data_IF_055482234317
#
_entry.id   IF_055482234317
#
_cell.length_a   1.000
_cell.length_b   1.000
_cell.length_c   1.000
_cell.angle_alpha   90.00
_cell.angle_beta   90.00
_cell.angle_gamma   90.00
#
_symmetry.space_group_name_H-M   'P 1'
#
loop_
_entity.id
_entity.type
_entity.pdbx_description
1 polymer ?
#
# COMPACT_ATOMS: atom_id res chain seq x y z
N UNK A 1 7.16 -6.35 -21.25
CA UNK A 1 6.86 -6.39 -19.86
C UNK A 1 7.10 -5.30 -18.83
N UNK A 2 5.77 -4.78 -18.09
CA UNK A 2 5.94 -3.43 -17.47
C UNK A 2 6.75 -3.85 -16.11
N UNK A 3 7.74 -2.98 -15.56
CA UNK A 3 8.00 -3.09 -14.42
C UNK A 3 7.60 -1.88 -13.61
N UNK A 4 6.83 -2.61 -12.36
CA UNK A 4 6.11 -2.03 -11.55
C UNK A 4 7.46 -1.44 -9.67
N UNK A 5 6.98 -0.87 -9.10
CA UNK A 5 6.81 -0.72 -7.98
C UNK A 5 5.75 0.13 -6.79
N UNK A 6 4.92 -1.07 -6.66
CA UNK A 6 3.91 -0.64 -5.76
C UNK A 6 3.95 -0.49 -4.50
N UNK A 7 4.97 -0.19 -3.47
CA UNK A 7 5.51 -0.28 -2.21
C UNK A 7 6.56 0.79 -2.11
N UNK A 8 6.39 1.96 -2.10
CA UNK A 8 7.32 2.89 -1.78
C UNK A 8 6.46 3.98 -0.40
N UNK A 9 7.64 4.13 0.74
CA UNK A 9 7.37 4.89 2.16
C UNK A 9 7.83 6.06 1.21
N UNK A 10 7.62 7.12 1.52
CA UNK A 10 8.27 8.77 1.39
C UNK A 10 8.11 9.63 2.35
N UNK A 11 6.98 9.39 3.55
CA UNK A 11 6.82 10.19 4.85
C UNK A 11 6.61 8.85 6.02
N UNK A 12 7.41 9.29 6.80
CA UNK A 12 7.69 8.17 8.39
C UNK A 12 6.01 8.69 8.81
N UNK A 13 5.39 7.68 9.27
CA UNK A 13 4.37 7.04 10.18
C UNK A 13 4.73 6.74 11.46
N UNK A 14 4.09 6.40 12.29
CA UNK A 14 3.63 5.93 13.65
C UNK A 14 4.26 4.65 13.81
N UNK A 15 3.92 3.82 12.48
CA UNK A 15 4.70 2.56 12.04
C UNK A 15 5.98 2.02 11.98
N UNK A 16 6.40 3.27 11.65
CA UNK A 16 7.72 3.68 10.78
C UNK A 16 9.24 3.85 11.45
N UNK A 17 10.31 3.59 11.54
CA UNK A 17 11.27 4.15 11.73
C UNK A 17 11.39 5.64 10.96
N UNK A 18 12.12 6.40 11.82
CA UNK A 18 12.33 7.82 10.65
C UNK A 18 13.22 7.46 10.09
N UNK A 19 12.98 8.23 8.87
CA UNK A 19 13.35 8.03 8.00
C UNK A 19 13.62 9.66 7.06
N UNK A 20 14.75 10.14 6.07
CA UNK A 20 14.37 11.06 5.68
C UNK A 20 14.54 10.75 3.63
N UNK A 21 13.25 11.53 3.27
CA UNK A 21 12.79 11.42 1.68
C UNK A 21 13.71 12.20 1.24
N UNK A 22 14.28 11.97 0.05
CA UNK A 22 15.19 11.75 -1.13
C UNK A 22 14.41 11.68 -2.63
N UNK A 23 13.60 12.84 -3.06
CA UNK A 23 13.76 13.10 -4.64
C UNK A 23 14.28 12.29 -5.71
N UNK A 24 15.69 12.82 -5.38
CA UNK A 24 16.71 12.48 -5.99
C UNK A 24 17.24 11.00 -6.36
N UNK A 25 17.17 10.53 -5.11
CA UNK A 25 17.23 9.19 -4.60
C UNK A 25 16.34 8.60 -5.46
N UNK A 26 14.42 8.82 -4.97
CA UNK A 26 13.59 8.39 -6.14
C UNK A 26 13.95 7.96 -7.51
N UNK A 27 13.95 9.34 -8.22
CA UNK A 27 14.36 9.36 -9.67
C UNK A 27 15.73 8.36 -9.97
N UNK A 28 16.63 8.42 -9.12
CA UNK A 28 17.91 7.41 -9.37
C UNK A 28 17.43 6.28 -9.68
N UNK A 29 16.32 5.57 -8.20
CA UNK A 29 16.30 4.47 -8.17
C UNK A 29 15.19 4.16 -9.51
N UNK A 30 14.15 4.86 -10.25
CA UNK A 30 12.91 4.50 -10.71
C UNK A 30 13.95 4.79 -12.16
N UNK A 31 15.08 4.99 -12.79
CA UNK A 31 15.51 5.28 -13.23
C UNK A 31 16.77 4.03 -13.56
N UNK A 32 17.32 3.69 -12.88
CA UNK A 32 18.10 2.44 -12.29
C UNK A 32 17.55 0.91 -13.02
N UNK A 33 16.49 0.46 -12.55
CA UNK A 33 15.10 -0.15 -12.28
C UNK A 33 14.41 -0.56 -13.70
N UNK A 34 14.27 1.22 -14.19
CA UNK A 34 13.90 1.73 -15.95
C UNK A 34 12.37 1.13 -15.29
N UNK A 35 11.85 1.52 -14.34
CA UNK A 35 10.16 1.63 -13.77
C UNK A 35 9.42 2.05 -14.79
N UNK A 36 8.22 1.67 -15.05
CA UNK A 36 7.14 1.96 -15.70
C UNK A 36 6.08 2.77 -15.25
N UNK A 37 5.92 1.95 -13.71
CA UNK A 37 5.07 2.78 -12.79
C UNK A 37 5.58 2.76 -11.66
N UNK A 38 4.85 3.05 -10.52
CA UNK A 38 5.00 3.39 -9.02
C UNK A 38 3.75 3.53 -8.13
N UNK A 39 3.76 3.04 -7.10
CA UNK A 39 2.87 3.52 -5.95
C UNK A 39 2.92 3.95 -4.89
N UNK A 40 3.14 5.29 -3.95
CA UNK A 40 3.04 5.97 -2.61
C UNK A 40 2.03 5.28 -2.58
N UNK A 41 2.45 4.41 -1.05
CA UNK A 41 1.71 3.44 -0.03
C UNK A 41 2.18 4.20 1.44
N UNK A 42 2.81 4.31 1.61
CA UNK A 42 2.90 5.15 3.15
C UNK A 42 2.05 4.58 4.26
N UNK A 43 2.55 4.34 4.96
CA UNK A 43 2.23 2.98 6.53
C UNK A 43 1.24 4.05 7.09
N UNK A 44 -0.44 3.73 7.10
CA UNK A 44 -1.76 4.67 7.48
C UNK A 44 -1.70 6.02 7.57
N UNK A 45 -1.26 6.42 6.40
CA UNK A 45 -1.35 8.04 5.94
C UNK A 45 -1.30 7.99 4.51
N UNK A 46 -1.72 8.93 4.17
CA UNK A 46 -1.52 9.83 2.27
C UNK A 46 -1.31 11.33 2.81
N UNK A 47 -0.18 11.87 2.26
CA UNK A 47 0.31 13.38 2.06
C UNK A 47 0.15 13.48 0.59
N UNK A 48 -0.99 13.77 0.50
CA UNK A 48 -1.70 14.40 -0.82
C UNK A 48 -0.96 15.45 -1.15
N UNK A 49 -0.21 16.27 -0.89
CA UNK A 49 1.22 17.60 -1.19
C UNK A 49 2.27 17.02 -1.65
N UNK A 50 2.99 15.94 -0.88
CA UNK A 50 4.18 15.20 -1.01
C UNK A 50 3.59 14.23 -2.38
N UNK A 51 2.46 13.79 -2.49
CA UNK A 51 2.08 12.52 -3.80
C UNK A 51 2.11 13.46 -4.90
N UNK A 52 1.45 14.65 -4.51
CA UNK A 52 1.28 16.00 -6.07
C UNK A 52 2.91 16.47 -6.29
N UNK A 53 3.30 16.64 -5.77
CA UNK A 53 5.11 16.93 -6.01
C UNK A 53 5.79 15.75 -7.00
N UNK A 54 5.72 14.47 -6.19
CA UNK A 54 6.44 13.76 -6.71
C UNK A 54 5.86 13.34 -7.82
N UNK A 55 4.73 13.30 -8.04
CA UNK A 55 3.77 13.14 -9.31
C UNK A 55 4.32 14.03 -11.02
N UNK A 56 4.36 15.12 -10.21
CA UNK A 56 4.91 16.20 -11.03
C UNK A 56 6.36 16.06 -11.34
N UNK A 57 6.85 15.36 -10.66
CA UNK A 57 8.43 15.46 -10.79
C UNK A 57 8.97 14.30 -11.35
N UNK A 58 8.24 13.17 -11.60
CA UNK A 58 8.54 11.88 -12.52
C UNK A 58 8.13 12.01 -13.61
N UNK A 59 8.44 10.98 -14.54
CA UNK A 59 7.94 11.74 -15.98
C UNK A 59 7.36 10.42 -16.05
N UNK A 60 7.12 9.22 -15.23
CA UNK A 60 6.79 7.74 -15.10
C UNK A 60 4.78 7.99 -14.32
N UNK A 61 4.08 7.23 -14.17
CA UNK A 61 2.88 7.34 -13.67
C UNK A 61 3.08 6.84 -12.34
N UNK A 62 3.02 8.00 -11.46
CA UNK A 62 2.81 7.53 -9.77
C UNK A 62 0.88 7.49 -9.79
N UNK A 63 0.75 6.29 -8.62
CA UNK A 63 -0.43 5.81 -8.10
C UNK A 63 -0.62 6.45 -7.07
N UNK A 64 -1.60 7.23 -6.47
CA UNK A 64 -2.04 7.06 -4.86
C UNK A 64 -2.21 6.10 -4.39
N UNK A 65 -1.94 5.85 -3.26
CA UNK A 65 -2.03 4.14 -2.22
C UNK A 65 -1.74 5.00 -0.94
N UNK A 66 -2.05 3.51 -0.16
CA UNK A 66 -1.71 3.93 1.17
C UNK A 66 -1.35 2.40 1.91
N UNK A 67 -0.14 1.85 3.08
CA UNK A 67 -0.48 0.43 2.94
C UNK A 67 -1.19 0.77 4.59
N UNK A 68 -2.05 -0.31 4.79
CA UNK A 68 -3.12 -0.22 6.06
C UNK A 68 -2.58 -1.06 6.72
N UNK A 69 -2.75 -0.97 8.31
CA UNK A 69 -2.17 -1.81 9.54
C UNK A 69 -4.07 -2.60 9.31
N UNK A 70 -4.30 -3.52 9.35
CA UNK A 70 -5.62 -4.64 9.77
C UNK A 70 -5.53 -4.78 11.02
N UNK A 71 -6.45 -5.65 11.45
CA UNK A 71 -6.44 -6.71 12.61
C UNK A 71 -6.52 -7.85 12.46
N UNK A 72 -5.55 -8.38 10.87
CA UNK A 72 -5.16 -9.40 10.56
C UNK A 72 -4.42 -9.43 9.12
N UNK A 73 -3.57 -8.17 9.70
CA UNK A 73 -2.40 -8.53 8.94
C UNK A 73 -2.06 -7.18 7.89
N UNK A 74 -1.34 -6.89 6.58
CA UNK A 74 -1.41 -5.44 6.68
C UNK A 74 -1.57 -5.32 4.98
N UNK A 75 -2.33 -4.38 4.24
CA UNK A 75 -2.89 -4.33 2.79
C UNK A 75 -2.38 -3.04 2.11
N UNK A 76 -2.18 -3.11 1.25
CA UNK A 76 -1.65 -1.79 0.13
C UNK A 76 -2.72 -1.89 -0.32
N UNK A 77 -3.29 -0.46 -0.41
CA UNK A 77 -4.42 -0.55 -1.54
C UNK A 77 -4.41 1.07 -1.90
N UNK A 78 -4.33 0.84 -3.04
CA UNK A 78 -3.67 1.46 -4.16
C UNK A 78 -5.49 2.19 -4.95
N UNK A 79 -4.87 3.44 -5.23
CA UNK A 79 -5.81 4.04 -5.97
C UNK A 79 -5.75 4.56 -7.69
N UNK A 80 -6.79 4.82 -8.74
CA UNK A 80 -7.03 5.55 -9.44
C UNK A 80 -6.66 6.97 -9.33
N UNK A 81 -6.02 8.13 -9.92
CA UNK A 81 -5.85 9.49 -10.12
C UNK A 81 -7.48 10.43 -10.19
N UNK A 82 -8.41 9.57 -10.47
CA UNK A 82 -9.86 10.27 -10.86
C UNK A 82 -10.60 11.07 -9.53
N UNK A 83 -10.13 10.70 -8.47
CA UNK A 83 -11.01 11.46 -7.40
C UNK A 83 -9.59 11.54 -6.01
N UNK A 84 -8.64 12.51 -6.18
CA UNK A 84 -7.70 12.53 -5.62
C UNK A 84 -8.38 13.31 -3.95
N UNK A 85 -9.06 13.64 -4.01
CA UNK A 85 -9.78 14.71 -2.97
C UNK A 85 -10.52 13.54 -1.85
N UNK A 86 -10.99 12.92 -2.57
CA UNK A 86 -11.93 12.00 -1.83
C UNK A 86 -11.45 10.61 -1.32
N UNK A 87 -10.19 10.30 -1.88
CA UNK A 87 -9.07 9.03 -1.61
C UNK A 87 -8.13 10.01 0.07
N UNK A 88 -7.71 10.89 -0.19
CA UNK A 88 -7.52 11.80 0.63
C UNK A 88 -7.67 11.84 2.17
N UNK A 89 -9.13 12.24 2.03
CA UNK A 89 -10.75 11.93 2.65
C UNK A 89 -10.28 10.71 3.78
N UNK A 90 -10.45 9.82 2.85
CA UNK A 90 -10.80 8.41 3.11
C UNK A 90 -9.48 8.00 3.90
N UNK A 91 -8.56 8.28 3.94
CA UNK A 91 -6.97 7.90 4.13
C UNK A 91 -6.81 9.03 5.51
N UNK A 92 -7.26 10.01 5.67
CA UNK A 92 -7.23 11.25 7.43
C UNK A 92 -7.97 10.12 8.03
N UNK A 93 -9.32 9.63 7.75
CA UNK A 93 -10.16 8.34 8.45
C UNK A 93 -9.14 7.61 8.61
N UNK A 94 -8.70 6.74 8.78
CA UNK A 94 -7.78 5.63 8.89
C UNK A 94 -6.65 6.30 9.51
N UNK A 95 -5.78 7.31 9.23
CA UNK A 95 -4.91 7.96 10.12
C UNK A 95 -5.35 8.51 11.79
N UNK A 96 -6.75 8.68 11.33
CA UNK A 96 -7.11 9.06 12.75
C UNK A 96 -7.64 8.36 13.88
N UNK A 97 -7.84 6.67 13.21
CA UNK A 97 -7.99 5.33 13.84
C UNK A 97 -6.60 5.06 14.38
N UNK A 98 -5.46 5.47 14.25
CA UNK A 98 -4.11 4.28 13.82
C UNK A 98 -3.56 5.76 14.53
N UNK A 99 -3.15 5.20 16.41
CA UNK A 99 -2.55 6.13 17.31
C UNK A 99 -1.31 5.96 18.00
N UNK A 100 -1.20 4.69 17.70
CA UNK A 100 0.27 3.55 18.14
C UNK A 100 0.22 2.85 17.04
N UNK A 101 1.49 2.11 17.43
CA UNK A 101 2.05 1.28 16.43
C UNK A 101 1.29 -0.30 16.63
N UNK A 102 0.60 -0.61 17.56
CA UNK A 102 -0.39 -1.79 18.03
C UNK A 102 -1.82 -1.27 17.68
N UNK A 103 -1.78 -0.48 17.28
CA UNK A 103 -3.35 0.11 16.06
C UNK A 103 -3.09 -0.53 14.97
N UNK A 104 -4.79 -0.72 15.00
CA UNK A 104 -5.53 -1.69 13.49
C UNK A 104 -6.71 -0.97 13.15
N UNK A 105 -7.36 -1.07 11.97
CA UNK A 105 -8.70 -0.92 11.51
C UNK A 105 -8.80 -2.44 11.55
N UNK A 106 -10.25 -2.32 12.11
CA UNK A 106 -10.96 -3.47 11.39
C UNK A 106 -11.38 -3.51 9.88
N UNK A 107 -12.21 -5.06 9.54
CA UNK A 107 -12.49 -5.01 8.28
C UNK A 107 -13.65 -4.01 7.81
N UNK A 108 -14.62 -3.90 9.13
CA UNK A 108 -15.53 -3.40 8.83
C UNK A 108 -15.44 -1.88 8.85
N UNK A 109 -14.50 -1.56 9.48
CA UNK A 109 -13.93 -0.02 9.22
C UNK A 109 -13.44 0.30 7.91
N UNK A 110 -12.81 -0.90 7.52
CA UNK A 110 -12.09 -0.56 5.86
C UNK A 110 -13.03 -0.34 4.99
N UNK A 111 -14.52 -1.26 5.26
CA UNK A 111 -15.69 -1.17 4.30
C UNK A 111 -16.47 0.68 4.50
N UNK A 112 -16.33 0.86 6.12
CA UNK A 112 -17.01 1.73 6.30
C UNK A 112 -16.24 3.43 5.34
N UNK A 113 -14.62 3.37 5.54
CA UNK A 113 -14.16 3.90 4.84
C UNK A 113 -14.37 4.54 3.34
N UNK A 114 -14.11 3.33 2.88
CA UNK A 114 -13.76 3.16 1.54
C UNK A 114 -15.19 2.89 0.86
N UNK A 115 -15.90 2.27 1.12
CA UNK A 115 -17.46 1.55 0.96
C UNK A 115 -17.15 0.96 -0.12
N UNK A 116 -16.56 0.58 -1.71
CA UNK A 116 -16.19 -0.07 -2.01
C UNK A 116 -14.83 -0.32 -2.64
N UNK A 117 -14.36 -1.22 -2.34
CA UNK A 117 -13.20 -1.95 -2.55
C UNK A 117 -13.17 -2.28 -3.89
N UNK A 118 -13.39 -2.31 -4.39
CA UNK A 118 -13.39 -2.41 -6.11
C UNK A 118 -13.08 -1.52 -6.93
N UNK A 119 -13.36 -0.06 -6.33
CA UNK A 119 -12.52 0.77 -7.37
C UNK A 119 -10.88 1.20 -6.91
N UNK A 120 -10.32 0.17 -6.07
CA UNK A 120 -8.91 0.07 -5.96
C UNK A 120 -8.19 -1.78 -5.92
N UNK A 121 -6.54 -1.24 -6.26
CA UNK A 121 -5.69 -2.39 -6.12
C UNK A 121 -5.57 -2.55 -5.16
N UNK A 122 -6.44 -4.05 -4.76
CA UNK A 122 -5.78 -4.25 -2.80
C UNK A 122 -4.51 -5.18 -3.02
N UNK A 123 -3.48 -5.18 -2.40
CA UNK A 123 -2.27 -6.25 -2.59
C UNK A 123 -1.98 -6.57 -0.59
N UNK A 124 -2.53 -7.47 -0.55
CA UNK A 124 -1.87 -8.04 0.81
C UNK A 124 -0.60 -8.56 1.24
N UNK A 125 -0.18 -7.96 2.21
CA UNK A 125 1.11 -9.07 2.64
C UNK A 125 1.20 -9.89 2.99
N UNK A 126 1.76 -10.99 2.41
CA UNK A 126 1.69 -12.17 3.09
C UNK A 126 2.61 -13.16 4.37
N UNK A 127 4.00 -11.80 3.86
CA UNK A 127 4.75 -12.56 5.60
C UNK A 127 5.49 -11.55 6.07
N UNK A 128 4.40 -10.58 6.04
CA UNK A 128 4.24 -9.42 7.36
C UNK A 128 3.60 -9.98 8.19
N UNK A 129 4.22 -9.36 9.68
CA UNK A 129 3.63 -9.90 10.98
C UNK A 129 2.91 -9.07 11.92
N UNK A 130 2.05 -9.04 12.10
CA UNK A 130 1.34 -10.00 11.71
C UNK A 130 0.55 -10.61 10.38
N UNK A 131 0.58 -11.66 9.94
CA UNK A 131 0.36 -12.23 8.94
C UNK A 131 -1.21 -11.99 8.69
N UNK A 132 -1.70 -11.73 7.77
CA UNK A 132 -2.65 -11.47 7.13
C UNK A 132 -3.84 -13.24 6.98
N UNK A 133 -4.94 -13.10 7.88
CA UNK A 133 -5.90 -14.08 7.47
C UNK A 133 -6.32 -14.77 6.75
N UNK A 134 -6.44 -16.15 6.42
CA UNK A 134 -7.26 -16.41 5.44
C UNK A 134 -8.85 -15.96 5.51
N UNK A 135 -9.63 -16.03 6.47
CA UNK A 135 -11.07 -15.22 7.11
C UNK A 135 -10.95 -13.73 6.17
N UNK A 136 -10.03 -12.99 6.47
CA UNK A 136 -9.94 -11.73 6.18
C UNK A 136 -9.16 -12.04 4.43
N UNK A 137 -8.63 -12.63 3.83
CA UNK A 137 -8.59 -12.85 2.04
C UNK A 137 -9.92 -13.47 1.80
N UNK A 138 -10.87 -14.36 2.19
CA UNK A 138 -12.15 -14.11 1.73
C UNK A 138 -13.66 -13.26 1.66
N UNK A 139 -13.02 -12.61 3.03
CA UNK A 139 -13.80 -11.55 3.13
C UNK A 139 -13.54 -10.07 2.36
N UNK A 140 -12.47 -9.78 2.04
CA UNK A 140 -11.91 -9.02 0.54
C UNK A 140 -11.96 -9.60 -0.65
N UNK A 141 -12.27 -11.11 -0.86
CA UNK A 141 -13.08 -11.61 -2.08
C UNK A 141 -12.06 -11.09 -3.26
N UNK A 142 -13.44 -10.99 -4.42
CA UNK A 142 -12.87 -10.96 -5.77
C UNK A 142 -11.94 -9.89 -5.98
N UNK A 143 -11.72 -8.75 -5.10
CA UNK A 143 -11.15 -7.80 -4.38
C UNK A 143 -9.60 -8.01 -5.05
N UNK A 144 -8.63 -8.91 -4.37
CA UNK A 144 -7.27 -9.04 -4.35
C UNK A 144 -6.94 -10.33 -5.90
N UNK A 145 -6.03 -9.43 -6.46
CA UNK A 145 -5.34 -10.25 -8.12
C UNK A 145 -4.30 -10.81 -7.63
N UNK A 146 -3.56 -9.99 -6.50
CA UNK A 146 -2.62 -10.31 -6.25
C UNK A 146 -2.16 -10.31 -4.95
N UNK A 147 -0.69 -10.66 -4.28
CA UNK A 147 0.14 -10.54 -2.94
C UNK A 147 1.22 -10.15 -3.21
N UNK A 148 1.94 -9.50 -1.75
CA UNK A 148 3.43 -9.25 -1.71
C UNK A 148 3.63 -10.14 -0.77
N UNK A 149 5.26 -10.49 -1.06
CA UNK A 149 6.28 -11.20 -0.35
C UNK A 149 7.16 -10.38 -0.16
N UNK A 150 8.04 -9.96 0.86
CA UNK A 150 9.58 -9.52 1.07
C UNK A 150 10.76 -9.97 0.75
N UNK A 151 10.37 -11.15 0.21
CA UNK A 151 11.96 -12.26 -0.69
C UNK A 151 11.43 -12.86 -1.13
N UNK A 152 12.28 -13.49 -2.49
CA UNK A 152 11.64 -14.41 -3.37
C UNK A 152 11.84 -16.01 -2.62
N UNK A 153 13.11 -15.98 -1.35
CA UNK A 153 12.54 -17.27 -0.87
C UNK A 153 11.11 -17.74 -0.09
N UNK A 154 10.37 -16.60 0.21
CA UNK A 154 9.13 -16.40 0.92
C UNK A 154 8.21 -16.88 -0.18
N UNK A 155 8.22 -16.25 -1.09
CA UNK A 155 7.65 -16.15 -2.42
C UNK A 155 7.73 -17.78 -3.05
N UNK A 156 8.61 -18.61 -3.24
CA UNK A 156 8.97 -19.61 -3.54
C UNK A 156 8.29 -20.60 -2.21
N UNK A 157 7.96 -20.17 -0.94
CA UNK A 157 7.29 -21.09 0.07
C UNK A 157 6.01 -21.05 -0.24
N UNK A 158 5.89 -19.56 -0.31
CA UNK A 158 4.59 -19.40 -0.62
C UNK A 158 3.15 -20.40 -1.97
N UNK A 159 4.54 -20.73 -2.96
CA UNK A 159 3.73 -21.74 -4.10
C UNK A 159 3.88 -22.51 -3.80
N UNK A 160 4.91 -23.27 -2.95
CA UNK A 160 4.70 -24.58 -2.66
C UNK A 160 3.74 -24.81 -1.61
N UNK A 161 3.24 -24.16 -1.20
CA UNK A 161 1.88 -24.63 -0.13
C UNK A 161 0.67 -24.33 -0.29
N UNK A 162 0.38 -23.52 -1.87
CA UNK A 162 -0.66 -23.39 -2.71
C UNK A 162 -0.82 -24.76 -3.25
N UNK A 163 0.37 -25.60 -3.73
CA UNK A 163 -0.20 -27.43 -4.12
C UNK A 163 -0.22 -28.31 -3.07
N UNK A 164 -0.34 -28.10 -1.99
CA UNK A 164 -0.77 -28.92 -0.95
C UNK A 164 -2.66 -28.66 -0.43
#
# INVERSE_FOLDING_TARGET
MKKVDLHIHTVPSISDRDFFFSLNSLKDYVEKLELDCIAITNHNLFDKTQFEYISKELSIKVFPGIEIDLEAGHILLISENEDLQDFDLKCKKVTRLIKSKSDYITYEQLIEIFTSLSKYLLIPHYDKKPNIKVETLEKLGDNIFCGEVTSIRKFKACLTESDK
#
